data_IF_088327737108
#
_entry.id   IF_088327737108
#
_cell.length_a   1.000
_cell.length_b   1.000
_cell.length_c   1.000
_cell.angle_alpha   90.00
_cell.angle_beta   90.00
_cell.angle_gamma   90.00
#
_symmetry.space_group_name_H-M   'P 1'
#
loop_
_entity.id
_entity.type
_entity.pdbx_description
1 polymer ?
#
# COMPACT_ATOMS: atom_id res chain seq x y z
N UNK A 1 56.49 56.15 33.89
CA UNK A 1 57.53 54.52 33.25
C UNK A 1 55.55 53.79 33.03
N UNK A 2 55.57 53.56 32.22
CA UNK A 2 54.62 52.72 31.64
C UNK A 2 54.82 51.31 31.68
N UNK A 3 53.34 50.62 32.32
CA UNK A 3 53.26 49.28 32.86
C UNK A 3 52.20 48.99 31.46
N UNK A 4 52.79 47.92 30.57
CA UNK A 4 51.85 48.08 29.73
C UNK A 4 51.52 46.53 30.10
N UNK A 5 50.01 46.20 30.74
CA UNK A 5 49.24 45.03 30.96
C UNK A 5 49.24 44.35 29.75
N UNK A 6 50.12 43.19 29.51
CA UNK A 6 50.31 42.02 28.51
C UNK A 6 48.61 41.40 28.32
N UNK A 7 47.81 41.68 27.44
CA UNK A 7 46.07 40.65 27.58
C UNK A 7 46.52 39.71 26.57
N UNK A 8 46.57 38.35 27.10
CA UNK A 8 47.35 37.20 27.11
C UNK A 8 45.92 36.47 25.94
N UNK A 9 45.62 36.69 24.89
CA UNK A 9 44.52 36.38 24.13
C UNK A 9 44.97 34.68 23.75
N UNK A 10 44.38 33.85 24.24
CA UNK A 10 44.37 32.41 24.09
C UNK A 10 43.14 32.28 23.17
N UNK A 11 43.65 31.95 22.14
CA UNK A 11 43.35 31.62 20.72
C UNK A 11 42.71 29.77 20.76
N UNK A 12 42.04 29.20 21.04
CA UNK A 12 41.12 28.12 21.32
C UNK A 12 40.99 27.89 20.00
N UNK A 13 42.13 27.02 19.09
CA UNK A 13 41.58 26.41 17.80
C UNK A 13 41.09 25.57 18.17
N UNK A 14 39.75 25.10 17.51
CA UNK A 14 38.57 23.85 17.92
C UNK A 14 39.02 23.18 16.27
N UNK A 15 40.46 22.03 16.48
CA UNK A 15 40.69 21.13 15.20
C UNK A 15 39.80 19.88 15.20
N UNK A 16 38.71 20.19 14.43
CA UNK A 16 37.94 19.27 14.07
C UNK A 16 38.78 18.38 12.72
N UNK A 17 38.98 17.45 13.21
CA UNK A 17 39.66 15.97 12.19
C UNK A 17 38.63 15.42 12.26
N UNK A 18 38.20 15.25 10.76
CA UNK A 18 37.40 13.90 10.05
C UNK A 18 38.16 13.13 9.43
N UNK A 19 38.27 11.78 9.48
CA UNK A 19 38.91 10.78 8.67
C UNK A 19 39.14 9.73 9.65
N UNK A 20 38.99 8.29 9.89
CA UNK A 20 38.47 7.23 8.61
C UNK A 20 39.04 6.13 9.12
N UNK A 21 38.54 5.22 9.41
CA UNK A 21 39.03 3.85 8.39
C UNK A 21 40.30 3.17 9.81
N UNK A 22 39.53 1.54 9.97
CA UNK A 22 40.24 0.27 10.46
C UNK A 22 39.34 -0.12 11.67
N UNK A 23 38.94 -1.11 12.06
CA UNK A 23 38.74 -2.61 11.23
C UNK A 23 37.68 -3.77 11.47
N UNK A 24 37.67 -4.24 10.34
CA UNK A 24 37.22 -5.36 10.15
C UNK A 24 37.48 -5.90 8.72
N UNK A 25 38.75 -6.57 8.50
CA UNK A 25 39.18 -6.98 7.44
C UNK A 25 39.49 -8.79 8.15
N UNK A 26 38.63 -9.97 7.70
CA UNK A 26 39.11 -10.92 7.05
C UNK A 26 37.51 -11.85 6.68
N UNK A 27 36.81 -11.58 5.64
CA UNK A 27 36.52 -12.49 4.80
C UNK A 27 36.84 -12.42 3.22
N UNK A 28 37.89 -12.65 2.72
CA UNK A 28 38.37 -13.09 1.41
C UNK A 28 37.36 -14.63 0.91
N UNK A 29 36.24 -13.76 0.45
CA UNK A 29 35.31 -14.98 -0.34
C UNK A 29 35.89 -15.23 -1.48
N UNK A 30 36.52 -15.81 -2.39
CA UNK A 30 36.76 -15.64 -3.62
C UNK A 30 35.29 -14.86 -4.58
N UNK A 31 35.61 -13.74 -5.40
CA UNK A 31 34.51 -13.61 -6.05
C UNK A 31 34.48 -13.64 -7.57
N UNK A 32 33.85 -15.54 -7.49
CA UNK A 32 33.31 -15.43 -8.21
C UNK A 32 32.60 -14.35 -9.04
N UNK A 33 32.45 -13.98 -10.41
CA UNK A 33 31.50 -12.56 -10.88
C UNK A 33 30.07 -13.65 -10.79
N UNK A 34 29.25 -13.06 -10.30
CA UNK A 34 28.18 -13.63 -9.99
C UNK A 34 27.02 -12.73 -9.18
N UNK A 35 26.11 -11.60 -10.17
CA UNK A 35 24.87 -11.30 -9.22
C UNK A 35 25.40 -11.08 -7.99
N UNK A 36 24.85 -9.60 -7.88
CA UNK A 36 24.44 -9.22 -6.16
C UNK A 36 23.36 -9.65 -5.83
N UNK A 37 22.70 -10.47 -4.83
CA UNK A 37 21.31 -11.17 -4.92
C UNK A 37 20.24 -10.02 -4.72
N UNK A 38 19.23 -10.27 -5.41
CA UNK A 38 18.07 -9.21 -5.39
C UNK A 38 17.51 -9.01 -4.12
N UNK A 39 17.23 -8.23 -3.96
CA UNK A 39 16.42 -7.81 -2.67
C UNK A 39 15.10 -7.31 -3.08
N UNK A 40 14.08 -8.41 -2.12
CA UNK A 40 12.64 -8.54 -2.15
C UNK A 40 11.81 -6.40 -2.00
N UNK A 41 11.34 -6.35 -2.88
CA UNK A 41 10.18 -5.51 -3.10
C UNK A 41 9.01 -5.62 -2.30
N UNK A 42 8.97 -5.93 -1.04
CA UNK A 42 7.66 -5.70 -0.13
C UNK A 42 6.95 -4.86 -0.85
N UNK A 43 5.30 -4.95 -1.02
CA UNK A 43 4.27 -4.09 -0.38
C UNK A 43 3.12 -4.46 0.54
N UNK A 44 2.42 -3.93 0.97
CA UNK A 44 2.23 -4.12 2.59
C UNK A 44 0.56 -3.53 2.33
N UNK A 45 -0.36 -4.24 2.44
CA UNK A 45 -2.05 -3.84 1.96
C UNK A 45 -2.90 -4.10 3.61
N UNK A 46 -3.46 -3.37 4.51
CA UNK A 46 -4.75 -3.99 5.05
C UNK A 46 -6.06 -3.92 4.51
N UNK A 47 -6.72 -4.54 4.06
CA UNK A 47 -7.89 -4.35 2.97
C UNK A 47 -8.94 -4.34 4.12
N UNK A 48 -9.41 -4.90 5.36
CA UNK A 48 -9.80 -4.35 6.27
C UNK A 48 -9.63 -4.33 7.49
N UNK A 49 -9.83 -3.64 8.53
CA UNK A 49 -9.24 -3.74 9.54
C UNK A 49 -10.30 -4.73 10.71
N UNK A 50 -9.45 -5.47 11.60
CA UNK A 50 -7.98 -5.09 11.83
C UNK A 50 -7.12 -6.01 11.52
N UNK A 51 -8.09 -7.62 10.46
CA UNK A 51 -7.34 -8.62 10.56
C UNK A 51 -7.17 -9.11 9.08
N UNK A 52 -6.79 -8.08 8.50
CA UNK A 52 -6.99 -8.29 7.05
C UNK A 52 -5.34 -7.83 5.68
N UNK A 53 -4.24 -7.65 6.84
CA UNK A 53 -3.15 -7.41 6.71
C UNK A 53 -1.96 -8.78 6.03
N UNK A 54 -1.87 -8.20 4.59
CA UNK A 54 -1.08 -9.06 3.32
C UNK A 54 -0.14 -8.07 2.90
N UNK A 55 1.24 -8.56 3.12
CA UNK A 55 2.52 -8.54 2.61
C UNK A 55 2.54 -9.36 1.26
N UNK A 56 3.10 -8.76 0.07
CA UNK A 56 3.59 -9.34 -1.28
C UNK A 56 4.52 -8.98 -1.93
N UNK A 57 4.85 -9.89 -2.46
CA UNK A 57 6.91 -9.55 -3.47
C UNK A 57 6.99 -10.42 -4.28
N UNK A 58 7.28 -9.72 -5.74
CA UNK A 58 7.34 -10.42 -6.74
C UNK A 58 8.56 -11.85 -6.59
N UNK A 59 8.66 -12.37 -7.38
CA UNK A 59 9.92 -13.84 -7.02
C UNK A 59 10.64 -13.47 -8.58
N UNK A 60 12.04 -13.32 -7.87
CA UNK A 60 12.82 -12.55 -8.79
C UNK A 60 12.68 -13.80 -10.16
N UNK A 61 12.99 -13.64 -11.30
CA UNK A 61 12.47 -14.26 -12.83
C UNK A 61 13.88 -15.17 -13.20
N UNK A 62 15.19 -14.52 -13.02
CA UNK A 62 16.02 -15.52 -13.06
C UNK A 62 17.28 -15.82 -12.06
N UNK A 63 17.15 -15.26 -10.64
CA UNK A 63 17.69 -16.34 -9.86
C UNK A 63 16.56 -16.12 -8.85
N UNK A 64 15.84 -16.98 -8.31
CA UNK A 64 15.05 -17.14 -7.40
C UNK A 64 15.89 -17.63 -6.08
N UNK A 65 15.30 -17.02 -4.88
CA UNK A 65 15.91 -17.35 -3.73
C UNK A 65 15.72 -18.56 -3.44
N UNK A 66 16.09 -19.63 -2.17
CA UNK A 66 16.10 -20.82 -1.82
C UNK A 66 14.96 -21.07 -0.92
N UNK A 67 14.90 -19.99 -0.03
CA UNK A 67 13.43 -19.81 0.41
C UNK A 67 13.71 -18.30 0.69
N UNK A 68 12.17 -17.91 1.46
CA UNK A 68 12.07 -16.74 2.19
C UNK A 68 12.40 -16.89 4.11
N UNK A 69 12.49 -15.93 4.42
CA UNK A 69 12.43 -16.05 6.08
C UNK A 69 11.23 -14.60 5.67
N UNK A 70 10.25 -14.20 6.39
CA UNK A 70 9.25 -13.47 6.82
C UNK A 70 8.99 -13.44 8.13
N UNK A 71 9.54 -12.56 9.31
CA UNK A 71 8.89 -11.70 10.51
C UNK A 71 8.85 -10.62 10.93
N UNK A 72 8.26 -10.67 12.12
CA UNK A 72 7.51 -9.17 12.16
C UNK A 72 7.46 -9.01 13.59
N UNK A 73 7.46 -7.77 14.24
CA UNK A 73 7.26 -7.33 15.57
C UNK A 73 6.71 -6.33 16.18
N UNK A 74 6.48 -5.59 17.11
CA UNK A 74 6.34 -4.07 17.56
C UNK A 74 7.23 -3.39 17.70
N UNK A 75 7.76 -2.30 17.21
CA UNK A 75 8.88 -1.47 17.03
C UNK A 75 9.27 -1.17 18.61
N UNK A 76 8.23 -0.55 19.45
CA UNK A 76 8.40 0.31 20.46
C UNK A 76 8.39 -0.68 21.71
N UNK A 77 8.22 -1.87 21.73
CA UNK A 77 8.23 -2.78 22.82
C UNK A 77 8.91 -3.58 22.63
N UNK A 78 9.67 -4.26 23.76
CA UNK A 78 10.77 -5.75 23.51
C UNK A 78 9.36 -6.55 22.91
N UNK A 79 9.29 -6.68 22.32
CA UNK A 79 8.12 -7.66 21.70
C UNK A 79 9.17 -9.19 20.60
N UNK A 80 8.08 -9.82 21.37
CA UNK A 80 8.48 -11.03 20.48
C UNK A 80 8.66 -11.09 18.96
N UNK A 81 9.25 -11.29 18.57
CA UNK A 81 9.79 -11.30 16.92
C UNK A 81 8.55 -12.73 16.24
N UNK A 82 7.63 -12.69 15.85
CA UNK A 82 6.81 -13.20 15.23
C UNK A 82 6.83 -13.51 13.64
N UNK A 83 6.71 -15.12 13.53
CA UNK A 83 6.88 -15.29 11.74
C UNK A 83 5.85 -15.15 11.22
N UNK A 84 6.22 -15.02 9.90
CA UNK A 84 4.97 -14.64 9.12
C UNK A 84 4.04 -15.51 8.72
N UNK A 85 3.20 -15.99 8.28
CA UNK A 85 2.35 -17.19 7.51
C UNK A 85 2.76 -17.20 6.06
N UNK A 86 3.97 -17.64 5.83
CA UNK A 86 4.22 -17.40 4.29
C UNK A 86 3.62 -18.58 3.31
N UNK A 87 3.03 -17.86 2.31
CA UNK A 87 2.32 -18.70 1.29
C UNK A 87 3.13 -18.52 -0.23
N UNK A 88 3.26 -19.06 -0.47
CA UNK A 88 4.26 -19.67 -1.88
C UNK A 88 3.30 -19.24 -3.12
N UNK A 89 4.19 -18.92 -4.51
CA UNK A 89 3.09 -18.91 -5.37
C UNK A 89 2.69 -19.92 -6.16
N UNK A 90 1.60 -19.90 -6.25
CA UNK A 90 1.27 -21.58 -7.21
C UNK A 90 0.85 -22.84 -6.18
N UNK A 91 0.64 -22.18 -4.78
CA UNK A 91 0.20 -23.11 -4.19
C UNK A 91 -1.55 -23.00 -3.94
N UNK A 92 -2.09 -23.78 -3.75
CA UNK A 92 -3.67 -23.82 -3.60
C UNK A 92 -4.19 -22.60 -2.57
N UNK A 93 -3.39 -22.34 -1.75
CA UNK A 93 -3.77 -21.15 -0.74
C UNK A 93 -3.35 -19.65 -2.03
N UNK A 94 -2.85 -19.70 -2.97
CA UNK A 94 -2.46 -18.34 -3.93
C UNK A 94 -3.58 -18.44 -4.90
N UNK A 95 -4.31 -18.99 -5.33
CA UNK A 95 -5.37 -19.13 -6.11
C UNK A 95 -6.33 -18.42 -5.73
N UNK A 96 -6.94 -18.91 -4.16
CA UNK A 96 -7.85 -17.77 -3.56
C UNK A 96 -7.48 -15.99 -3.60
N UNK A 97 -6.49 -15.68 -3.37
CA UNK A 97 -5.61 -14.38 -3.47
C UNK A 97 -5.04 -13.70 -4.26
N UNK A 98 -4.94 -14.36 -5.77
CA UNK A 98 -4.38 -13.93 -7.00
C UNK A 98 -5.81 -13.36 -7.68
N UNK A 99 -7.26 -13.63 -7.26
CA UNK A 99 -8.42 -13.37 -8.17
C UNK A 99 -8.79 -12.25 -8.20
N UNK A 100 -7.60 -11.06 -7.16
CA UNK A 100 -7.62 -9.25 -7.56
C UNK A 100 -6.59 -9.40 -7.94
N UNK A 101 -5.64 -9.79 -8.71
CA UNK A 101 -4.40 -9.02 -9.46
C UNK A 101 -4.51 -9.51 -10.24
N UNK A 102 -4.78 -8.60 -11.76
CA UNK A 102 -4.31 -8.87 -12.97
C UNK A 102 -2.50 -9.15 -13.58
N UNK A 103 -2.14 -9.32 -12.64
CA UNK A 103 -0.39 -9.57 -12.96
C UNK A 103 -0.20 -10.96 -13.36
N UNK A 104 0.43 -11.87 -14.29
CA UNK A 104 0.66 -12.82 -13.97
C UNK A 104 2.15 -13.07 -13.40
N UNK A 105 2.51 -11.94 -12.69
CA UNK A 105 3.76 -12.13 -11.52
C UNK A 105 3.30 -13.23 -10.89
N UNK A 106 4.35 -14.04 -10.21
CA UNK A 106 4.68 -15.20 -9.28
C UNK A 106 4.86 -14.13 -7.97
N UNK A 107 3.68 -14.06 -7.30
CA UNK A 107 4.04 -13.19 -5.76
C UNK A 107 3.69 -14.59 -4.85
N UNK A 108 4.76 -14.04 -3.84
CA UNK A 108 4.75 -14.75 -2.39
C UNK A 108 4.40 -13.90 -1.50
N UNK A 109 3.33 -14.01 -0.81
CA UNK A 109 2.13 -13.82 0.60
C UNK A 109 2.96 -13.86 1.98
N UNK A 110 2.88 -12.93 2.86
CA UNK A 110 2.61 -13.14 4.13
C UNK A 110 1.64 -12.46 5.19
N UNK A 111 0.67 -13.27 5.46
CA UNK A 111 -0.27 -13.28 6.08
C UNK A 111 -0.05 -12.62 7.69
N UNK A 112 -0.35 -11.83 8.08
CA UNK A 112 0.00 -11.19 9.26
C UNK A 112 -1.24 -11.08 10.48
N UNK A 113 -1.69 -11.82 10.77
CA UNK A 113 -3.31 -12.16 11.26
C UNK A 113 -3.32 -11.43 13.18
N UNK A 114 -4.08 -10.57 13.23
CA UNK A 114 -4.51 -9.84 14.56
C UNK A 114 -3.36 -8.62 14.43
N UNK A 115 -3.21 -7.58 13.73
CA UNK A 115 -2.49 -7.06 14.06
C UNK A 115 -2.86 -5.70 14.74
N UNK A 116 -2.25 -4.76 15.58
CA UNK A 116 -3.30 -3.77 16.28
C UNK A 116 -3.46 -2.38 15.97
N UNK A 117 -4.12 -1.79 15.89
CA UNK A 117 -4.14 -0.50 15.30
C UNK A 117 -3.50 0.60 16.22
N UNK A 118 -2.48 1.66 15.52
CA UNK A 118 -1.96 2.53 16.50
C UNK A 118 -0.94 2.03 16.95
N UNK A 119 -0.39 0.98 16.02
CA UNK A 119 0.73 0.22 16.53
C UNK A 119 1.53 0.20 15.61
N UNK A 120 3.09 0.66 15.72
CA UNK A 120 4.11 0.69 14.27
C UNK A 120 4.48 -0.77 14.35
N UNK A 121 4.38 -1.44 13.48
CA UNK A 121 5.48 -3.08 13.32
C UNK A 121 6.50 -2.70 12.51
N UNK A 122 7.44 -3.30 12.48
CA UNK A 122 8.71 -3.60 12.02
C UNK A 122 8.65 -4.79 11.03
N UNK A 123 8.65 -5.21 9.88
CA UNK A 123 8.69 -6.26 9.20
C UNK A 123 9.88 -6.68 8.32
N UNK A 124 10.39 -7.51 8.11
CA UNK A 124 11.67 -8.46 7.78
C UNK A 124 11.83 -9.58 6.89
N UNK A 125 11.58 -9.29 5.45
CA UNK A 125 11.72 -10.56 4.50
C UNK A 125 12.79 -10.67 4.21
N UNK A 126 13.84 -11.69 4.53
CA UNK A 126 15.15 -12.06 3.86
C UNK A 126 14.92 -12.99 2.90
N UNK A 127 15.02 -13.01 1.63
CA UNK A 127 15.98 -13.61 0.76
C UNK A 127 17.18 -14.39 0.59
N UNK A 128 17.11 -16.15 0.76
CA UNK A 128 18.05 -16.56 0.94
C UNK A 128 18.29 -17.21 0.14
N UNK A 129 19.68 -17.37 -0.48
CA UNK A 129 20.62 -18.18 -1.44
C UNK A 129 21.85 -18.89 -0.52
N UNK A 130 22.17 -19.55 -2.03
CA UNK A 130 23.12 -20.58 -1.76
C UNK A 130 25.30 -19.50 -1.49
N UNK A 131 24.96 -19.58 -0.27
CA UNK A 131 25.86 -18.58 -0.11
C UNK A 131 25.57 -17.25 0.18
N UNK A 132 24.17 -16.57 0.22
CA UNK A 132 24.19 -15.17 0.32
C UNK A 132 23.24 -14.70 1.11
N UNK A 133 22.54 -14.09 0.92
CA UNK A 133 21.39 -13.22 1.59
C UNK A 133 20.89 -11.96 1.07
N UNK A 134 19.81 -11.22 0.70
CA UNK A 134 19.24 -9.80 0.66
C UNK A 134 18.42 -9.91 1.80
N UNK A 135 17.81 -8.56 2.60
CA UNK A 135 16.28 -8.68 3.66
C UNK A 135 16.03 -7.08 2.68
N UNK A 136 14.79 -6.91 2.74
CA UNK A 136 13.72 -5.62 2.95
C UNK A 136 13.38 -5.78 4.31
N UNK A 137 13.49 -4.40 4.94
CA UNK A 137 13.01 -3.99 6.41
C UNK A 137 12.22 -2.77 6.07
N UNK A 138 10.83 -2.69 6.23
CA UNK A 138 10.33 -1.77 6.69
C UNK A 138 9.41 -1.20 7.96
N UNK A 139 9.36 -0.69 7.79
CA UNK A 139 8.13 0.17 9.23
C UNK A 139 6.71 0.01 9.05
N UNK A 140 5.34 0.00 9.19
CA UNK A 140 4.07 0.18 9.17
C UNK A 140 3.32 0.27 10.04
N UNK A 141 2.55 1.22 10.30
CA UNK A 141 0.90 0.74 10.99
C UNK A 141 -0.48 0.70 10.00
N UNK A 142 -1.27 0.21 10.45
CA UNK A 142 -2.46 -0.78 9.50
C UNK A 142 -3.08 0.67 9.11
N UNK A 143 -3.00 1.67 10.00
CA UNK A 143 -3.56 2.86 9.26
C UNK A 143 -3.11 3.73 7.86
N UNK A 144 -1.86 3.50 8.11
CA UNK A 144 -0.62 4.11 7.10
C UNK A 144 -1.36 2.56 5.38
N UNK A 145 -1.44 1.73 5.83
CA UNK A 145 -1.48 0.95 4.39
C UNK A 145 -3.12 0.35 4.53
N UNK A 146 -3.56 0.68 5.16
CA UNK A 146 -5.77 0.43 5.11
C UNK A 146 -5.57 0.64 3.15
N UNK A 147 -6.36 -0.09 2.15
CA UNK A 147 -6.70 0.03 1.30
C UNK A 147 -8.14 -1.07 0.85
N UNK A 148 -9.22 -0.47 1.60
CA UNK A 148 -10.11 -1.46 1.22
C UNK A 148 -10.48 -2.49 -0.10
N UNK A 149 -11.12 -3.62 -0.59
CA UNK A 149 -11.39 -3.91 -1.49
C UNK A 149 -12.84 -2.74 -2.69
N UNK A 150 -12.63 -2.81 -3.36
CA UNK A 150 -13.72 -2.16 -4.26
C UNK A 150 -15.04 -2.31 -3.70
N UNK A 151 -15.79 -1.18 -3.82
CA UNK A 151 -17.39 -1.24 -3.95
C UNK A 151 -17.92 -2.36 -4.64
N UNK A 152 -18.86 -3.22 -4.20
CA UNK A 152 -19.67 -3.68 -5.20
C UNK A 152 -21.12 -3.40 -5.48
N UNK A 153 -22.11 -4.32 -6.31
CA UNK A 153 -23.59 -4.08 -6.93
C UNK A 153 -23.62 -2.68 -7.48
N UNK A 154 -22.69 -2.06 -7.92
CA UNK A 154 -22.88 -0.78 -8.45
C UNK A 154 -23.98 -0.23 -9.53
N UNK A 155 -25.15 0.26 -9.17
CA UNK A 155 -25.77 0.50 -10.09
C UNK A 155 -26.15 2.03 -10.19
N UNK A 156 -26.64 1.88 -11.12
CA UNK A 156 -26.76 3.63 -11.82
C UNK A 156 -28.32 3.40 -12.72
N UNK A 157 -29.38 4.09 -12.18
CA UNK A 157 -30.58 4.13 -12.27
C UNK A 157 -31.43 5.63 -12.72
N UNK A 158 -32.17 5.96 -14.10
CA UNK A 158 -33.00 7.07 -14.20
C UNK A 158 -33.66 7.29 -12.76
N UNK A 159 -33.60 8.34 -11.87
CA UNK A 159 -35.23 8.82 -11.21
C UNK A 159 -36.18 9.87 -11.78
N UNK A 160 -35.22 11.06 -12.22
CA UNK A 160 -36.33 11.25 -13.43
C UNK A 160 -35.36 11.59 -14.41
N UNK A 161 -36.28 12.20 -15.64
CA UNK A 161 -35.74 13.22 -16.79
C UNK A 161 -34.03 13.33 -16.90
N UNK A 162 -33.58 13.71 -15.67
CA UNK A 162 -32.00 14.42 -15.65
C UNK A 162 -31.51 14.65 -13.99
N UNK A 163 -32.09 13.77 -13.78
CA UNK A 163 -31.58 12.82 -12.23
C UNK A 163 -31.25 11.43 -12.36
N UNK A 164 -29.87 10.96 -11.96
CA UNK A 164 -29.59 9.73 -11.96
C UNK A 164 -29.54 9.51 -10.53
N UNK A 165 -29.86 8.33 -9.85
CA UNK A 165 -29.14 7.39 -9.07
C UNK A 165 -28.13 6.37 -9.07
N UNK A 166 -27.13 6.70 -8.41
CA UNK A 166 -26.15 5.84 -8.37
C UNK A 166 -26.18 5.70 -7.05
N UNK A 167 -26.13 4.28 -6.85
CA UNK A 167 -25.95 3.34 -5.92
C UNK A 167 -25.28 2.10 -5.44
N UNK A 168 -24.19 1.70 -4.38
CA UNK A 168 -23.33 0.72 -4.17
C UNK A 168 -23.43 0.18 -3.21
N UNK A 169 -22.69 -1.25 -2.79
CA UNK A 169 -22.55 -1.82 -1.60
C UNK A 169 -21.46 -1.29 -0.87
N UNK A 170 -20.82 -1.63 -0.03
CA UNK A 170 -19.82 -1.76 0.69
C UNK A 170 -19.17 -3.22 0.17
N UNK A 171 -17.87 -3.39 -0.01
CA UNK A 171 -17.35 -4.53 -0.16
C UNK A 171 -16.86 -5.58 1.11
N UNK A 172 -17.83 -6.38 0.07
CA UNK A 172 -17.89 -7.44 1.22
C UNK A 172 -17.05 -8.13 2.25
N UNK A 173 -15.70 -7.70 1.98
CA UNK A 173 -14.30 -8.01 2.73
C UNK A 173 -14.12 -7.14 3.98
N UNK A 174 -14.98 -5.93 4.41
CA UNK A 174 -15.47 -5.00 5.31
C UNK A 174 -16.38 -5.59 5.96
N UNK A 175 -16.19 -5.45 6.94
CA UNK A 175 -17.03 -6.38 8.08
C UNK A 175 -17.91 -5.49 8.78
N UNK A 176 -16.57 -4.69 9.46
CA UNK A 176 -16.82 -3.50 10.87
C UNK A 176 -17.26 -2.30 10.53
N UNK A 177 -18.23 -2.12 9.78
CA UNK A 177 -18.54 -0.68 9.15
C UNK A 177 -19.21 0.09 10.14
N UNK A 178 -20.05 -0.51 11.53
CA UNK A 178 -20.14 0.37 12.47
C UNK A 178 -19.39 1.31 13.16
N UNK A 179 -18.11 0.50 13.17
CA UNK A 179 -16.98 0.50 13.88
C UNK A 179 -15.86 1.72 13.01
N UNK A 180 -15.59 0.50 11.85
CA UNK A 180 -14.86 1.30 10.94
C UNK A 180 -15.74 1.86 10.06
N UNK A 181 -16.57 2.99 9.80
CA UNK A 181 -17.08 3.57 8.87
C UNK A 181 -16.49 3.55 7.36
N UNK A 182 -17.30 3.38 6.20
CA UNK A 182 -16.10 3.88 4.91
C UNK A 182 -17.42 4.84 4.49
N UNK A 183 -16.22 5.65 3.59
CA UNK A 183 -16.81 6.72 2.62
C UNK A 183 -16.47 6.62 0.95
N UNK A 184 -17.02 7.09 0.12
CA UNK A 184 -16.79 6.99 -1.18
C UNK A 184 -16.31 8.00 -2.06
N UNK A 185 -15.46 7.70 -3.23
CA UNK A 185 -15.47 8.94 -4.31
C UNK A 185 -16.30 7.95 -5.56
N UNK A 186 -16.28 8.80 -6.72
CA UNK A 186 -17.01 8.64 -7.60
C UNK A 186 -16.40 9.49 -8.52
N UNK A 187 -16.06 8.69 -9.70
CA UNK A 187 -15.36 8.83 -10.75
C UNK A 187 -16.57 8.87 -11.99
N UNK A 188 -16.78 9.87 -13.06
CA UNK A 188 -17.79 9.39 -14.01
C UNK A 188 -17.11 9.70 -15.41
N UNK A 189 -17.24 9.51 -16.21
CA UNK A 189 -16.46 10.37 -17.28
C UNK A 189 -17.78 10.11 -18.61
N UNK A 190 -17.60 11.05 -19.00
CA UNK A 190 -18.72 11.63 -20.10
C UNK A 190 -17.74 11.82 -21.50
N UNK A 191 -18.30 11.26 -22.72
CA UNK A 191 -17.84 11.28 -24.30
C UNK A 191 -18.92 12.50 -24.79
N UNK A 192 -17.74 13.59 -25.17
CA UNK A 192 -18.40 14.63 -26.08
C UNK A 192 -17.46 15.16 -27.04
N UNK A 193 -17.99 14.26 -28.08
CA UNK A 193 -16.97 14.64 -29.58
C UNK A 193 -15.37 13.72 -29.51
N UNK A 194 -15.74 12.21 -28.91
CA UNK A 194 -14.95 11.38 -29.29
C UNK A 194 -13.69 11.91 -27.70
N UNK A 195 -13.78 13.30 -27.15
CA UNK A 195 -12.74 13.36 -25.90
C UNK A 195 -13.50 12.74 -24.81
N UNK A 196 -13.30 12.00 -23.99
CA UNK A 196 -13.26 11.14 -22.91
C UNK A 196 -13.23 12.38 -21.66
N UNK A 197 -14.29 13.22 -21.17
CA UNK A 197 -13.95 14.18 -19.78
C UNK A 197 -14.07 13.77 -18.63
N UNK A 198 -12.89 13.07 -17.31
CA UNK A 198 -13.32 12.39 -16.08
C UNK A 198 -13.52 13.61 -15.14
N UNK A 199 -14.60 13.33 -14.44
CA UNK A 199 -14.90 14.07 -13.32
C UNK A 199 -15.01 13.08 -11.86
N UNK A 200 -14.60 13.79 -10.37
CA UNK A 200 -14.28 13.10 -9.62
C UNK A 200 -15.71 13.66 -8.57
N UNK A 201 -16.16 13.06 -7.76
CA UNK A 201 -17.01 13.81 -7.03
C UNK A 201 -17.09 12.69 -5.20
N UNK A 202 -17.26 14.07 -4.29
CA UNK A 202 -17.24 13.11 -2.57
C UNK A 202 -16.02 13.64 -2.18
N UNK A 203 -16.05 13.00 -0.63
CA UNK A 203 -16.02 12.39 -0.48
C UNK A 203 -17.89 11.82 -0.25
N UNK A 204 -18.43 10.97 -0.06
CA UNK A 204 -19.76 10.64 0.44
C UNK A 204 -20.10 9.80 1.52
N UNK A 205 -20.39 9.70 2.30
CA UNK A 205 -20.63 8.93 3.65
C UNK A 205 -22.20 8.46 3.60
N UNK A 206 -22.45 7.86 2.19
CA UNK A 206 -23.95 7.40 2.04
C UNK A 206 -23.01 6.16 0.86
N UNK A 207 -24.15 5.17 1.01
CA UNK A 207 -24.00 4.03 -0.35
C UNK A 207 -24.40 4.94 -1.53
N UNK A 208 -25.39 5.69 -1.36
CA UNK A 208 -25.84 6.36 -3.13
C UNK A 208 -25.60 8.03 -2.91
N UNK A 209 -25.84 7.94 -4.41
CA UNK A 209 -26.04 9.71 -4.45
C UNK A 209 -27.20 9.91 -5.67
N UNK A 210 -27.83 11.17 -5.04
CA UNK A 210 -28.61 11.06 -6.90
C UNK A 210 -27.90 13.06 -7.23
N UNK A 211 -27.26 12.28 -8.78
CA UNK A 211 -26.27 12.98 -9.73
C UNK A 211 -27.84 14.08 -10.66
N UNK A 212 -27.99 15.05 -10.87
CA UNK A 212 -28.25 15.92 -11.94
C UNK A 212 -27.51 16.18 -13.40
N UNK A 213 -27.55 15.42 -14.28
CA UNK A 213 -26.41 15.14 -15.45
C UNK A 213 -26.96 16.12 -16.60
N UNK A 214 -26.67 16.54 -17.68
CA UNK A 214 -27.18 16.56 -18.62
C UNK A 214 -27.02 15.34 -20.03
N UNK A 215 -28.28 15.57 -20.45
CA UNK A 215 -27.56 14.18 -21.52
C UNK A 215 -26.93 14.05 -22.29
N UNK A 216 -26.26 12.48 -22.67
CA UNK A 216 -25.17 12.27 -22.76
C UNK A 216 -25.10 10.41 -22.42
N UNK A 217 -24.17 10.03 -22.62
CA UNK A 217 -23.28 8.62 -22.34
C UNK A 217 -22.52 8.86 -21.02
N UNK A 218 -22.55 8.39 -20.08
CA UNK A 218 -21.48 7.86 -19.23
C UNK A 218 -21.11 6.89 -18.43
N UNK A 219 -19.96 7.00 -17.77
CA UNK A 219 -19.62 5.34 -17.06
C UNK A 219 -18.99 5.89 -15.82
N UNK A 220 -19.47 4.97 -14.98
CA UNK A 220 -19.67 5.29 -13.48
C UNK A 220 -18.32 4.46 -12.98
N UNK A 221 -18.04 4.84 -12.08
CA UNK A 221 -16.88 4.03 -11.19
C UNK A 221 -16.78 4.60 -9.65
N UNK A 222 -16.73 3.73 -9.07
CA UNK A 222 -17.15 4.06 -7.48
C UNK A 222 -15.71 3.50 -6.77
N UNK A 223 -14.67 4.25 -5.92
CA UNK A 223 -13.99 3.50 -4.73
C UNK A 223 -14.39 3.71 -3.25
N UNK A 224 -13.54 2.83 -2.48
CA UNK A 224 -14.31 3.12 -0.86
C UNK A 224 -12.88 3.25 -0.41
N UNK A 225 -13.69 4.13 0.96
CA UNK A 225 -11.75 4.88 1.63
C UNK A 225 -12.83 4.82 2.93
N UNK A 226 -11.39 4.52 3.30
CA UNK A 226 -11.78 4.50 5.41
C UNK A 226 -12.36 5.92 5.12
N UNK A 227 -13.10 6.46 6.62
CA UNK A 227 -13.69 7.63 6.69
C UNK A 227 -12.36 8.77 7.40
N UNK A 228 -11.55 8.27 7.70
CA UNK A 228 -11.06 9.69 8.51
C UNK A 228 -9.67 9.73 7.09
N UNK A 229 -10.15 9.63 6.07
CA UNK A 229 -8.62 9.39 4.91
C UNK A 229 -7.55 8.53 5.31
N UNK A 230 -7.44 7.76 6.05
CA UNK A 230 -6.31 6.98 6.43
C UNK A 230 -6.20 5.81 5.31
N UNK A 231 -5.00 6.00 4.81
CA UNK A 231 -4.34 5.00 3.75
C UNK A 231 -4.58 5.72 2.35
N UNK A 232 -5.18 4.31 1.53
CA UNK A 232 -5.34 4.70 -0.35
C UNK A 232 -6.75 4.45 -0.27
N UNK A 233 -7.44 4.90 -1.02
CA UNK A 233 -9.01 4.37 -1.89
C UNK A 233 -8.75 2.92 -2.79
N UNK A 234 -9.75 2.49 -2.30
CA UNK A 234 -9.74 1.22 -2.93
C UNK A 234 -9.36 1.41 -4.81
N UNK A 235 -9.10 0.08 -5.40
CA UNK A 235 -9.62 0.23 -6.90
C UNK A 235 -10.89 0.66 -7.07
N UNK A 236 -11.11 1.41 -8.38
CA UNK A 236 -12.31 1.44 -8.69
C UNK A 236 -13.00 0.49 -8.79
N UNK A 237 -14.36 0.24 -8.52
CA UNK A 237 -15.14 -0.65 -9.35
C UNK A 237 -15.21 -0.91 -11.07
N UNK A 238 -16.22 -2.20 -10.90
CA UNK A 238 -16.38 -2.00 -12.46
C UNK A 238 -17.01 -1.26 -13.13
N UNK A 239 -16.38 -0.70 -14.56
CA UNK A 239 -17.39 0.50 -14.82
C UNK A 239 -18.66 0.22 -15.21
N UNK A 240 -19.79 1.13 -14.86
CA UNK A 240 -21.32 1.07 -14.99
C UNK A 240 -21.69 1.96 -16.41
N UNK A 241 -21.87 1.75 -17.55
CA UNK A 241 -22.34 2.78 -18.34
C UNK A 241 -23.77 3.04 -18.77
N UNK A 242 -24.43 4.30 -18.78
CA UNK A 242 -25.40 4.60 -18.60
C UNK A 242 -25.67 5.96 -20.04
N UNK A 243 -26.87 6.17 -20.37
CA UNK A 243 -27.00 6.70 -21.10
C UNK A 243 -28.35 7.92 -20.93
N UNK A 244 -28.20 9.46 -20.83
CA UNK A 244 -29.63 9.78 -20.54
C UNK A 244 -30.08 10.76 -21.99
N UNK A 245 -31.33 10.33 -21.96
CA UNK A 245 -31.56 10.49 -23.38
C UNK A 245 -31.75 12.10 -23.53
N UNK A 246 -31.68 12.73 -24.61
CA UNK A 246 -32.47 13.88 -25.22
C UNK A 246 -34.00 14.33 -25.01
N UNK A 247 -34.39 15.35 -24.13
CA UNK A 247 -35.80 15.18 -24.03
C UNK A 247 -35.75 16.49 -25.11
N UNK A 248 -36.61 15.42 -26.18
CA UNK A 248 -37.38 16.33 -27.36
C UNK A 248 -37.93 18.18 -26.58
#
# INVERSE_FOLDING_TARGET
>A
MAAIAGRVCVTVVLLVCVLGGQALDLLMGTTTSGNSPSTPTVRCRCASYPNVTLCSWPEPPHHPPTHYVATYSERHRQSVTKHCHLVQPGSSSSDVISASSSSSDRLWHCHMPSLKLLTDYIINVTAVYSGSSSFHLSSFMLEDIVKPDPPVDVTVSPRDSKRLLVQWSPPPTWSHLDIFPLKYQIKYQRESRGIPRSYNLGPIESNWVVLKLKPGAYLFQVCAKELLNLGECSDWSSPVKIAIPRTR
#
